data_IF_927592144445
#
_entry.id   IF_927592144445
#
_cell.length_a   1.000
_cell.length_b   1.000
_cell.length_c   1.000
_cell.angle_alpha   90.00
_cell.angle_beta   90.00
_cell.angle_gamma   90.00
#
_symmetry.space_group_name_H-M   'P 1'
#
loop_
_entity.id
_entity.type
_entity.pdbx_description
1 polymer ?
#
# COMPACT_ATOMS: atom_id res chain seq x y z
N UNK A 1 5.54 16.49 -1.02
CA UNK A 1 4.82 16.19 0.29
C UNK A 1 3.48 16.73 -0.14
N UNK A 2 2.68 16.26 -1.17
CA UNK A 2 1.04 16.44 -0.86
C UNK A 2 0.39 16.09 0.49
N UNK A 3 -0.23 16.71 1.06
CA UNK A 3 -1.10 16.73 1.81
C UNK A 3 -2.40 15.68 1.01
N UNK A 4 -2.53 14.45 1.80
CA UNK A 4 -3.54 13.83 0.98
C UNK A 4 -4.79 14.57 1.57
N UNK A 5 -5.41 15.19 1.08
CA UNK A 5 -7.33 16.10 1.70
C UNK A 5 -8.23 15.04 1.83
N UNK A 6 -7.95 13.77 1.07
CA UNK A 6 -9.07 12.76 1.13
C UNK A 6 -8.56 11.54 2.19
N UNK A 7 -9.62 11.50 2.92
CA UNK A 7 -9.03 10.55 4.18
C UNK A 7 -9.21 9.39 3.05
N UNK A 8 -8.92 8.49 2.59
CA UNK A 8 -8.93 6.78 2.13
C UNK A 8 -9.53 6.09 3.10
N UNK A 9 -10.58 5.34 3.01
CA UNK A 9 -11.78 4.83 3.95
C UNK A 9 -10.59 3.17 3.18
N UNK A 10 -10.54 2.48 4.48
CA UNK A 10 -9.92 0.53 4.34
C UNK A 10 -10.19 0.00 2.90
N UNK A 11 -11.80 0.45 2.88
CA UNK A 11 -12.30 -0.20 1.28
C UNK A 11 -11.81 0.40 -0.15
N UNK A 12 -11.46 1.90 0.16
CA UNK A 12 -10.87 2.40 -1.31
C UNK A 12 -9.55 1.79 -1.24
N UNK A 13 -8.30 1.49 0.05
CA UNK A 13 -7.00 0.72 -0.12
C UNK A 13 -7.47 -0.52 -0.63
N UNK A 14 -8.37 -1.42 -0.13
CA UNK A 14 -8.29 -2.61 -0.45
C UNK A 14 -8.97 -2.89 -1.55
N UNK A 15 -9.28 -2.22 -1.94
CA UNK A 15 -9.56 -2.06 -3.79
C UNK A 15 -8.63 -2.00 -4.72
N UNK A 16 -8.02 -0.96 -4.19
CA UNK A 16 -6.34 -0.24 -5.08
C UNK A 16 -5.62 -1.52 -4.75
N UNK A 17 -5.37 -2.26 -3.17
CA UNK A 17 -4.92 -3.56 -3.35
C UNK A 17 -4.81 -4.17 -3.91
N UNK A 18 -6.09 -4.55 -4.49
CA UNK A 18 -6.57 -5.82 -5.29
C UNK A 18 -6.37 -5.44 -6.97
N UNK A 19 -6.66 -4.33 -7.20
CA UNK A 19 -6.07 -3.83 -8.39
C UNK A 19 -4.60 -4.30 -9.42
N UNK A 20 -3.84 -3.81 -7.70
CA UNK A 20 -2.09 -3.47 -7.84
C UNK A 20 -1.45 -5.28 -7.41
N UNK A 21 -2.18 -5.74 -6.83
CA UNK A 21 -2.11 -7.03 -6.36
C UNK A 21 -1.25 -8.03 -7.81
N UNK A 22 -1.75 -7.99 -8.61
CA UNK A 22 -1.47 -8.48 -9.82
C UNK A 22 0.17 -7.99 -10.08
N UNK A 23 0.49 -7.29 -10.11
CA UNK A 23 1.76 -6.62 -10.17
C UNK A 23 2.66 -6.57 -8.88
N UNK A 24 2.70 -6.92 -7.76
CA UNK A 24 3.37 -6.78 -6.92
C UNK A 24 3.79 -8.85 -6.51
N UNK A 25 4.69 -8.23 -5.76
CA UNK A 25 5.04 -9.81 -5.46
C UNK A 25 4.55 -10.36 -4.51
N UNK A 26 3.93 -11.47 -4.53
CA UNK A 26 2.81 -12.64 -4.29
C UNK A 26 3.18 -12.44 -2.76
N UNK A 27 4.56 -12.78 -1.80
CA UNK A 27 4.04 -12.03 -0.19
C UNK A 27 4.17 -11.29 -0.03
N UNK A 28 4.32 -10.15 -0.53
CA UNK A 28 3.81 -8.73 -0.48
C UNK A 28 2.38 -8.80 -0.14
N UNK A 29 1.93 -8.66 -1.36
CA UNK A 29 0.49 -8.89 -1.30
C UNK A 29 -0.75 -9.36 -0.18
N UNK A 30 -0.21 -11.12 -0.15
CA UNK A 30 -0.76 -11.49 1.30
C UNK A 30 0.00 -10.85 2.55
N UNK A 31 1.03 -9.98 2.81
CA UNK A 31 1.01 -9.19 3.76
C UNK A 31 0.24 -8.27 3.97
N UNK A 32 0.24 -7.31 2.88
CA UNK A 32 -0.31 -5.88 2.85
C UNK A 32 -2.02 -6.75 3.22
N UNK A 33 -2.50 -7.76 2.36
CA UNK A 33 -3.84 -8.19 2.67
C UNK A 33 -4.25 -8.32 4.40
N UNK A 34 -3.12 -9.83 4.88
CA UNK A 34 -3.16 -9.65 6.27
C UNK A 34 -3.18 -8.06 7.36
N UNK A 35 -2.00 -7.32 6.54
CA UNK A 35 -1.93 -5.87 7.64
C UNK A 35 -3.37 -5.18 7.62
N UNK A 36 -4.57 -4.85 6.20
CA UNK A 36 -5.27 -4.58 5.73
C UNK A 36 -6.74 -5.47 6.82
N UNK A 37 -6.41 -6.33 7.30
CA UNK A 37 -7.33 -6.96 8.41
C UNK A 37 -7.63 -6.03 9.51
N UNK A 38 -6.30 -5.86 10.13
CA UNK A 38 -5.85 -5.12 11.16
C UNK A 38 -6.97 -3.88 11.17
N UNK A 39 -6.71 -2.98 12.35
CA UNK A 39 -7.61 -2.18 12.39
C UNK A 39 -5.66 -1.04 12.32
N UNK A 40 -6.71 0.08 11.42
CA UNK A 40 -5.26 0.59 10.89
C UNK A 40 -5.80 2.22 10.52
N UNK A 41 -5.03 3.31 11.68
CA UNK A 41 -5.24 4.80 11.31
C UNK A 41 -5.09 4.95 10.21
N UNK A 42 -6.05 6.36 9.94
CA UNK A 42 -6.11 7.01 8.58
C UNK A 42 -4.78 7.37 7.79
N UNK A 43 -3.51 7.94 8.65
CA UNK A 43 -2.47 7.62 8.51
C UNK A 43 -1.76 6.46 7.50
N UNK A 44 -1.68 5.55 8.08
CA UNK A 44 -1.60 4.57 7.57
C UNK A 44 -2.25 3.85 6.05
N UNK A 45 -3.34 4.21 6.40
CA UNK A 45 -4.22 3.78 5.06
C UNK A 45 -3.76 4.86 4.01
N UNK A 46 -3.92 6.05 4.52
CA UNK A 46 -3.39 6.80 3.35
C UNK A 46 -1.85 6.38 3.14
N UNK A 47 -1.03 6.60 3.53
CA UNK A 47 0.29 5.90 3.20
C UNK A 47 0.37 5.03 2.57
N UNK A 48 -0.49 3.78 2.80
CA UNK A 48 -0.71 2.46 2.00
C UNK A 48 -1.05 2.68 0.61
N UNK A 49 -1.87 3.42 0.97
CA UNK A 49 -2.88 4.05 -0.86
C UNK A 49 -2.04 4.78 -1.37
N UNK A 50 -1.20 5.54 -1.31
CA UNK A 50 -0.05 6.04 -1.84
C UNK A 50 1.08 5.43 -2.16
N UNK A 51 1.38 4.62 -1.40
CA UNK A 51 2.30 3.62 -2.06
C UNK A 51 1.99 2.71 -2.98
N UNK A 52 0.73 2.47 -2.86
CA UNK A 52 0.24 1.20 -4.11
C UNK A 52 -0.37 2.56 -5.26
N UNK A 53 -0.77 3.42 -5.65
CA UNK A 53 -1.13 4.49 -6.20
C UNK A 53 0.30 4.61 -7.35
N UNK A 54 -0.29 4.18 -8.45
CA UNK A 54 0.58 3.84 -9.71
C UNK A 54 2.02 2.93 -9.79
N UNK A 55 1.66 1.90 -8.86
CA UNK A 55 2.54 1.11 -8.79
C UNK A 55 2.24 -0.29 -10.13
N UNK A 56 1.83 0.16 -10.64
CA UNK A 56 1.66 -0.49 -12.05
C UNK A 56 2.91 0.00 -13.21
N UNK A 57 2.64 1.64 -13.18
CA UNK A 57 3.74 2.24 -13.93
C UNK A 57 4.58 2.36 -13.38
N UNK A 58 4.50 2.19 -12.29
CA UNK A 58 6.69 2.25 -11.43
C UNK A 58 7.52 1.33 -12.21
N UNK A 59 8.31 1.63 -12.49
CA UNK A 59 9.83 0.67 -13.10
C UNK A 59 10.46 0.07 -11.90
N UNK A 60 10.97 -1.50 -12.03
CA UNK A 60 11.47 -1.91 -11.51
C UNK A 60 12.66 -1.21 -10.25
N UNK A 61 13.14 -0.18 -9.96
CA UNK A 61 13.87 0.38 -9.31
C UNK A 61 12.26 1.33 -8.17
N UNK A 62 12.01 2.17 -8.63
CA UNK A 62 10.89 2.57 -8.19
C UNK A 62 9.91 1.50 -7.59
N UNK A 63 9.75 0.14 -8.18
CA UNK A 63 8.65 -1.05 -7.33
C UNK A 63 9.68 -1.29 -5.74
N UNK A 64 10.91 -1.44 -6.38
CA UNK A 64 11.88 -1.98 -5.06
C UNK A 64 11.84 -1.25 -4.05
N UNK A 65 11.97 0.21 -4.29
CA UNK A 65 11.53 1.47 -3.16
C UNK A 65 10.74 1.76 -2.32
N UNK A 66 9.52 1.10 -3.18
CA UNK A 66 7.98 1.06 -2.78
C UNK A 66 7.88 -0.45 -1.91
N UNK A 67 8.63 -1.26 -2.33
CA UNK A 67 8.46 -2.82 -1.46
C UNK A 67 8.86 -2.58 -0.10
N UNK A 68 9.86 -1.64 -0.08
CA UNK A 68 10.76 -1.44 1.38
C UNK A 68 9.70 -0.77 2.01
N UNK A 69 9.20 0.56 1.60
CA UNK A 69 8.37 1.23 2.43
C UNK A 69 6.98 0.86 2.67
N UNK A 70 6.44 -0.71 1.80
CA UNK A 70 5.39 -1.17 2.45
C UNK A 70 5.75 -2.21 3.34
N UNK A 71 7.10 -2.53 3.48
CA UNK A 71 7.38 -3.68 4.67
C UNK A 71 7.90 -3.06 5.59
N UNK A 72 8.40 -1.70 5.33
CA UNK A 72 8.49 -1.04 6.74
C UNK A 72 7.18 -0.45 7.20
N UNK A 73 5.87 -0.07 6.86
CA UNK A 73 5.11 0.36 7.07
C UNK A 73 4.49 -1.48 7.64
N UNK A 74 4.36 -2.16 7.21
CA UNK A 74 3.55 -3.67 7.98
C UNK A 74 4.85 -3.98 9.17
N UNK A 75 5.79 -3.66 8.95
CA UNK A 75 6.38 -3.93 10.14
C UNK A 75 6.57 -3.28 11.31
N UNK A 76 5.78 -2.16 11.21
CA UNK A 76 5.62 -0.73 12.26
C UNK A 76 5.20 -1.23 13.64
N UNK A 77 4.04 -2.50 13.02
CA UNK A 77 2.73 -2.84 13.62
C UNK A 77 2.62 -4.16 13.89
#
# INVERSE_FOLDING_TARGET
>A
MGECKLDHSQADVLQKWADQQVYLPQSLADQIQSFLQKELSQSTLNELFHALKKYDLAGESERAVRNQKLQELISRT
#
